data_IF_943842625448
#
_entry.id   IF_943842625448
#
_cell.length_a   1.000
_cell.length_b   1.000
_cell.length_c   1.000
_cell.angle_alpha   90.00
_cell.angle_beta   90.00
_cell.angle_gamma   90.00
#
_symmetry.space_group_name_H-M   'P 1'
#
loop_
_entity.id
_entity.type
_entity.pdbx_description
1 polymer ?
#
# COMPACT_ATOMS: atom_id res chain seq x y z
N UNK A 1 -23.86 -5.86 -2.27
CA UNK A 1 -24.35 -5.98 -1.04
C UNK A 1 -25.35 -6.49 -1.44
N UNK A 2 -26.54 -6.65 -2.44
CA UNK A 2 -27.73 -7.20 -2.75
C UNK A 2 -27.11 -8.80 -2.98
N UNK A 3 -26.70 -8.83 -3.79
CA UNK A 3 -26.29 -9.77 -4.70
C UNK A 3 -25.21 -10.90 -4.07
N UNK A 4 -24.64 -10.08 -2.50
CA UNK A 4 -24.22 -10.95 -1.87
C UNK A 4 -25.18 -12.02 -0.53
N UNK A 5 -26.19 -11.87 -0.93
CA UNK A 5 -27.42 -12.06 -0.02
C UNK A 5 -27.88 -13.38 -0.97
N UNK A 6 -27.83 -13.62 -2.48
CA UNK A 6 -28.13 -14.64 -3.14
C UNK A 6 -27.61 -15.59 -3.22
N UNK A 7 -28.58 -16.54 -3.74
CA UNK A 7 -28.42 -18.43 -3.45
C UNK A 7 -27.63 -18.01 -5.52
N UNK A 8 -26.64 -19.45 -5.01
CA UNK A 8 -25.98 -19.93 -6.14
C UNK A 8 -26.09 -21.60 -6.32
N UNK A 9 -25.81 -21.98 -7.55
CA UNK A 9 -25.31 -23.11 -8.27
C UNK A 9 -24.14 -23.33 -8.95
N UNK A 10 -23.94 -24.45 -9.46
CA UNK A 10 -22.63 -24.48 -10.42
C UNK A 10 -22.88 -23.75 -11.74
N UNK A 11 -24.13 -23.51 -12.12
CA UNK A 11 -24.10 -22.56 -13.55
C UNK A 11 -25.38 -21.33 -13.31
N UNK A 12 -25.63 -21.35 -12.01
CA UNK A 12 -26.84 -19.95 -11.98
C UNK A 12 -26.83 -19.49 -10.85
N UNK A 13 -26.88 -18.21 -10.41
CA UNK A 13 -27.06 -17.60 -9.07
C UNK A 13 -29.19 -16.88 -9.18
N UNK A 14 -29.52 -17.04 -8.17
CA UNK A 14 -30.78 -16.96 -7.63
C UNK A 14 -31.15 -15.47 -7.08
N UNK A 15 -32.33 -14.77 -7.28
CA UNK A 15 -32.41 -13.71 -6.35
C UNK A 15 -33.23 -14.21 -5.14
N UNK A 16 -32.57 -15.10 -4.00
CA UNK A 16 -32.95 -15.51 -2.56
C UNK A 16 -32.10 -15.08 -1.85
N UNK A 17 -32.84 -14.97 -0.44
CA UNK A 17 -32.04 -14.29 0.86
C UNK A 17 -31.63 -15.85 1.91
N UNK A 18 -30.12 -15.48 1.65
CA UNK A 18 -29.34 -16.68 2.36
C UNK A 18 -28.48 -15.68 3.17
N UNK A 19 -28.28 -16.19 3.93
CA UNK A 19 -26.70 -16.12 4.98
C UNK A 19 -25.76 -16.68 4.95
N UNK A 20 -25.68 -18.05 3.91
CA UNK A 20 -24.77 -19.44 3.48
C UNK A 20 -23.28 -18.56 3.34
N UNK A 21 -23.66 -17.80 2.45
CA UNK A 21 -22.38 -16.82 1.78
C UNK A 21 -21.45 -16.06 3.12
N UNK A 22 -21.83 -15.34 3.79
CA UNK A 22 -21.02 -14.95 4.74
C UNK A 22 -20.81 -16.23 5.96
N UNK A 23 -21.85 -16.98 6.11
CA UNK A 23 -21.35 -18.38 7.06
C UNK A 23 -19.71 -18.42 6.39
N UNK A 24 -19.73 -19.18 5.58
CA UNK A 24 -18.67 -19.95 4.38
C UNK A 24 -18.07 -18.69 4.79
N UNK A 25 -17.83 -17.60 4.34
CA UNK A 25 -17.15 -16.68 4.50
C UNK A 25 -16.53 -16.21 5.64
N UNK A 26 -17.12 -16.18 6.64
CA UNK A 26 -16.21 -15.85 7.99
C UNK A 26 -16.15 -17.46 8.69
N UNK A 27 -16.37 -18.47 8.29
CA UNK A 27 -16.19 -19.59 8.89
C UNK A 27 -15.13 -20.96 7.92
N UNK A 28 -14.69 -20.05 7.28
CA UNK A 28 -13.20 -20.59 6.59
C UNK A 28 -12.04 -20.20 6.84
N UNK A 29 -10.98 -21.82 6.93
CA UNK A 29 -9.70 -20.88 7.46
C UNK A 29 -8.49 -20.39 6.29
N UNK A 30 -9.11 -21.16 5.03
CA UNK A 30 -8.83 -20.51 4.31
C UNK A 30 -8.67 -18.60 4.12
N UNK A 31 -10.41 -18.31 4.07
CA UNK A 31 -10.37 -16.75 4.54
C UNK A 31 -9.56 -16.39 5.24
N UNK A 32 -9.56 -16.63 6.61
CA UNK A 32 -8.96 -15.89 7.63
C UNK A 32 -7.20 -16.43 7.54
N UNK A 33 -6.98 -17.07 6.47
CA UNK A 33 -5.42 -17.14 6.25
C UNK A 33 -4.96 -15.99 5.29
N UNK A 34 -6.01 -15.42 4.52
CA UNK A 34 -6.37 -14.69 3.81
C UNK A 34 -6.05 -13.66 3.76
N UNK A 35 -6.95 -12.91 4.88
CA UNK A 35 -7.20 -12.08 5.17
C UNK A 35 -5.95 -11.78 5.78
N UNK A 36 -4.93 -12.44 6.68
CA UNK A 36 -4.02 -12.46 7.55
C UNK A 36 -2.87 -12.12 6.45
N UNK A 37 -2.27 -12.60 5.45
CA UNK A 37 -1.14 -12.51 4.20
C UNK A 37 -2.26 -11.14 4.00
N UNK A 38 -3.27 -10.25 3.59
CA UNK A 38 -3.48 -8.90 2.94
C UNK A 38 -3.04 -8.18 3.93
N UNK A 39 -3.34 -8.19 5.56
CA UNK A 39 -2.76 -7.57 6.40
C UNK A 39 -1.23 -7.33 6.08
N UNK A 40 -0.72 -8.42 6.11
CA UNK A 40 1.06 -8.36 6.29
C UNK A 40 1.45 -7.52 4.94
N UNK A 41 0.70 -7.60 3.65
CA UNK A 41 1.14 -6.89 2.81
C UNK A 41 0.93 -5.49 3.09
N UNK A 42 -0.58 -5.29 3.55
CA UNK A 42 -0.71 -3.85 3.45
C UNK A 42 0.57 -3.23 4.64
N UNK A 43 0.72 -3.85 5.53
CA UNK A 43 1.40 -3.46 6.73
C UNK A 43 3.01 -3.44 6.63
N UNK A 44 3.92 -4.36 5.83
CA UNK A 44 4.92 -4.04 5.08
C UNK A 44 4.92 -2.82 4.06
N UNK A 45 4.11 -2.91 3.41
CA UNK A 45 3.95 -1.73 2.12
C UNK A 45 3.82 -0.21 3.04
N UNK A 46 2.72 0.02 4.26
CA UNK A 46 2.55 0.67 4.63
C UNK A 46 3.67 1.44 5.14
N UNK A 47 5.05 0.24 6.10
CA UNK A 47 6.20 1.06 6.81
C UNK A 47 7.38 1.56 5.44
N UNK A 48 7.24 0.72 4.53
CA UNK A 48 8.26 1.24 3.67
C UNK A 48 8.09 1.95 3.17
N UNK A 49 5.94 2.23 2.60
CA UNK A 49 6.23 3.93 1.40
C UNK A 49 6.33 4.84 2.84
N UNK A 50 5.99 4.40 3.97
CA UNK A 50 6.02 5.30 5.17
C UNK A 50 7.54 6.08 5.59
N UNK A 51 8.63 5.01 5.47
CA UNK A 51 9.59 5.54 5.45
C UNK A 51 10.32 6.22 4.57
N UNK A 52 10.09 5.67 2.83
CA UNK A 52 10.27 6.41 1.80
C UNK A 52 9.92 7.52 1.97
N UNK A 53 8.49 7.83 1.97
CA UNK A 53 7.20 8.76 1.86
C UNK A 53 7.81 10.00 2.61
N UNK A 54 7.83 9.56 4.23
CA UNK A 54 8.85 10.73 5.22
C UNK A 54 9.62 11.33 4.85
N UNK A 55 10.94 10.44 4.02
CA UNK A 55 12.33 11.07 3.90
C UNK A 55 12.51 11.54 2.94
N UNK A 56 11.52 11.53 1.95
CA UNK A 56 11.54 12.19 0.48
C UNK A 56 10.71 13.94 0.60
N UNK A 57 9.73 13.47 1.13
CA UNK A 57 8.89 15.08 1.69
C UNK A 57 9.73 15.79 2.62
N UNK A 58 10.35 15.38 3.77
CA UNK A 58 10.98 15.82 4.34
C UNK A 58 12.21 16.64 3.77
N UNK A 59 12.93 15.77 3.25
CA UNK A 59 14.29 16.68 2.32
C UNK A 59 13.54 17.52 1.42
N UNK A 60 12.59 17.33 0.82
CA UNK A 60 11.22 18.09 -0.39
C UNK A 60 11.29 19.59 0.29
N UNK A 61 10.45 19.21 1.35
CA UNK A 61 10.04 20.84 2.30
C UNK A 61 11.10 21.43 3.03
N UNK A 62 12.31 20.62 3.18
CA UNK A 62 12.70 21.37 4.15
C UNK A 62 14.20 21.38 3.92
N UNK A 63 15.33 20.90 2.96
CA UNK A 63 16.56 20.96 2.83
C UNK A 63 16.54 21.76 1.00
N UNK A 64 15.36 21.96 0.33
CA UNK A 64 15.32 22.50 -1.11
C UNK A 64 14.57 24.15 -0.65
N UNK A 65 15.15 24.81 -0.46
CA UNK A 65 15.21 25.99 -0.51
C UNK A 65 13.99 26.65 -1.43
N UNK A 66 14.80 26.59 -3.02
CA UNK A 66 14.23 27.27 -4.08
C UNK A 66 12.81 26.73 -4.20
N UNK A 67 11.86 27.42 -4.11
CA UNK A 67 10.63 26.72 -4.77
C UNK A 67 10.34 25.98 -6.33
N UNK A 68 11.69 26.59 -7.04
CA UNK A 68 11.71 26.34 -8.50
C UNK A 68 12.06 24.43 -8.35
N UNK A 69 12.85 24.34 -7.55
CA UNK A 69 13.84 23.05 -7.50
C UNK A 69 12.58 22.08 -6.61
N UNK A 70 11.94 23.10 -5.78
CA UNK A 70 10.73 21.87 -4.85
C UNK A 70 9.77 21.52 -5.90
N UNK A 71 9.34 22.15 -7.00
CA UNK A 71 8.42 21.91 -7.92
C UNK A 71 8.81 20.94 -8.72
N UNK A 72 9.90 20.81 -9.20
CA UNK A 72 10.90 20.42 -10.30
C UNK A 72 10.77 18.92 -9.77
N UNK A 73 11.46 18.50 -8.36
CA UNK A 73 11.83 17.19 -7.77
C UNK A 73 10.56 16.54 -7.67
N UNK A 74 9.25 17.58 -7.03
CA UNK A 74 8.25 16.84 -6.88
C UNK A 74 7.56 16.34 -8.08
N UNK A 75 7.47 17.11 -9.06
CA UNK A 75 7.23 16.60 -10.42
C UNK A 75 7.79 14.83 -10.98
N UNK A 76 9.68 15.20 -10.77
CA UNK A 76 10.27 13.85 -11.29
C UNK A 76 9.35 12.87 -10.14
N UNK A 77 9.08 13.20 -9.06
CA UNK A 77 8.76 11.67 -8.26
C UNK A 77 7.41 11.73 -8.36
N UNK A 78 6.47 12.43 -9.38
CA UNK A 78 5.15 12.09 -9.64
C UNK A 78 5.39 11.39 -11.32
N UNK A 79 6.75 11.57 -11.90
CA UNK A 79 6.86 10.83 -13.25
C UNK A 79 6.14 8.98 -13.49
N UNK A 80 6.23 8.48 -12.31
CA UNK A 80 6.52 6.69 -12.56
C UNK A 80 4.67 6.94 -12.72
N UNK A 81 4.27 7.31 -11.68
CA UNK A 81 2.76 7.28 -11.62
C UNK A 81 2.18 7.82 -12.90
N UNK A 82 2.32 8.09 -13.69
CA UNK A 82 1.78 8.88 -15.45
C UNK A 82 1.80 7.36 -16.50
N UNK A 83 2.57 6.16 -15.56
CA UNK A 83 2.68 5.20 -16.50
C UNK A 83 1.52 3.86 -15.93
N UNK A 84 0.93 3.30 -16.35
CA UNK A 84 0.16 2.23 -16.09
C UNK A 84 0.67 1.12 -15.39
N UNK A 85 0.11 0.57 -14.54
CA UNK A 85 0.08 0.15 -13.06
C UNK A 85 0.76 -1.36 -13.25
N UNK A 86 -0.03 -1.66 -14.95
CA UNK A 86 0.51 -2.97 -14.79
C UNK A 86 1.73 -3.08 -16.06
N UNK A 87 1.95 -2.16 -16.49
CA UNK A 87 2.98 -2.13 -17.57
C UNK A 87 4.25 -1.96 -16.22
N UNK A 88 3.97 -1.24 -15.04
CA UNK A 88 5.09 -1.26 -14.26
C UNK A 88 5.85 -2.52 -13.65
N UNK A 89 4.31 -3.38 -13.26
CA UNK A 89 4.80 -4.74 -12.36
C UNK A 89 5.17 -5.74 -13.87
N UNK A 90 4.56 -6.08 -14.98
CA UNK A 90 5.26 -6.43 -15.95
C UNK A 90 6.76 -6.18 -16.11
N UNK A 91 6.72 -5.37 -16.13
CA UNK A 91 8.60 -4.34 -16.00
C UNK A 91 9.59 -5.33 -15.19
N UNK A 92 8.94 -4.73 -13.62
CA UNK A 92 9.30 -6.19 -12.82
C UNK A 92 9.91 -7.22 -13.05
N UNK A 93 9.73 -8.12 -13.46
CA UNK A 93 9.34 -9.74 -13.86
C UNK A 93 11.09 -9.95 -14.39
N UNK A 94 11.31 -9.43 -15.90
CA UNK A 94 12.25 -9.75 -16.17
C UNK A 94 13.54 -9.00 -15.32
N UNK A 95 13.51 -7.77 -14.47
CA UNK A 95 14.89 -7.34 -13.54
C UNK A 95 14.53 -8.16 -12.58
N UNK A 96 13.67 -8.72 -11.94
CA UNK A 96 13.72 -10.00 -10.80
C UNK A 96 13.90 -11.38 -11.23
N UNK A 97 13.34 -11.31 -12.28
CA UNK A 97 13.79 -13.25 -12.73
C UNK A 97 14.93 -13.63 -12.49
N UNK A 98 15.20 -15.06 -12.76
CA UNK A 98 16.17 -16.03 -12.10
C UNK A 98 17.29 -15.71 -13.24
N UNK A 99 16.93 -15.43 -14.30
CA UNK A 99 17.92 -15.13 -15.25
C UNK A 99 17.85 -13.53 -15.49
N UNK A 100 17.23 -12.26 -14.93
CA UNK A 100 16.86 -11.13 -15.13
C UNK A 100 18.08 -10.28 -14.59
N UNK A 101 18.10 -9.15 -14.54
CA UNK A 101 19.47 -8.15 -14.46
C UNK A 101 19.84 -7.86 -13.29
N UNK A 102 19.01 -8.20 -12.95
CA UNK A 102 19.24 -8.10 -10.76
C UNK A 102 20.38 -9.19 -10.68
N UNK A 103 19.58 -10.42 -10.58
CA UNK A 103 20.27 -11.77 -10.87
C UNK A 103 21.94 -12.01 -11.24
N UNK A 104 21.80 -11.56 -12.69
CA UNK A 104 23.00 -11.46 -13.61
C UNK A 104 23.93 -10.28 -12.92
N UNK A 105 23.38 -9.25 -12.18
CA UNK A 105 24.75 -8.24 -12.35
C UNK A 105 25.06 -8.91 -10.75
N UNK A 106 24.72 -9.04 -10.39
CA UNK A 106 25.45 -9.44 -8.88
C UNK A 106 26.40 -11.02 -9.46
N UNK A 107 26.11 -12.07 -10.14
CA UNK A 107 26.77 -13.21 -10.61
C UNK A 107 27.63 -12.61 -10.91
N UNK A 108 27.82 -11.47 -12.42
CA UNK A 108 29.46 -10.57 -12.75
C UNK A 108 29.94 -10.14 -11.82
N UNK A 109 29.45 -9.40 -10.34
CA UNK A 109 30.30 -8.86 -10.07
C UNK A 109 31.08 -9.81 -8.95
N UNK A 110 30.54 -11.08 -8.66
CA UNK A 110 30.86 -12.19 -7.77
C UNK A 110 30.49 -12.03 -6.44
N UNK A 111 29.52 -11.56 -6.37
CA UNK A 111 28.25 -11.38 -4.67
C UNK A 111 27.60 -12.55 -4.66
N UNK A 112 27.45 -13.28 -5.50
CA UNK A 112 26.71 -14.81 -5.69
C UNK A 112 27.11 -15.54 -6.58
N UNK A 113 26.80 -16.84 -5.97
CA UNK A 113 26.95 -17.91 -7.00
C UNK A 113 26.21 -18.85 -7.69
N UNK A 114 24.65 -18.42 -7.18
CA UNK A 114 23.63 -19.04 -7.46
C UNK A 114 22.66 -17.84 -7.68
N UNK A 115 21.84 -17.95 -8.62
CA UNK A 115 20.19 -16.75 -8.93
C UNK A 115 19.56 -17.61 -7.27
N UNK A 116 19.03 -15.27 -6.80
CA UNK A 116 18.24 -15.35 -5.76
C UNK A 116 16.71 -15.97 -6.56
N UNK A 117 16.16 -17.07 -6.00
CA UNK A 117 14.86 -17.54 -6.04
C UNK A 117 13.45 -16.40 -5.38
N UNK A 118 13.79 -16.07 -4.36
CA UNK A 118 13.05 -15.28 -3.35
C UNK A 118 12.57 -13.94 -4.02
N UNK A 119 13.60 -13.39 -5.25
CA UNK A 119 13.35 -11.95 -5.76
C UNK A 119 12.26 -11.91 -6.33
N UNK A 120 11.80 -12.91 -7.29
CA UNK A 120 10.18 -13.02 -8.26
C UNK A 120 9.16 -14.00 -7.34
N UNK A 121 7.93 -13.90 -7.90
CA UNK A 121 7.29 -14.69 -7.22
C UNK A 121 6.76 -14.96 -5.42
N UNK A 122 7.09 -13.77 -4.73
CA UNK A 122 7.26 -13.84 -3.15
C UNK A 122 6.59 -12.58 -2.73
N UNK A 123 7.06 -12.42 -1.50
CA UNK A 123 6.01 -11.54 -0.60
C UNK A 123 7.07 -10.38 -1.20
N UNK A 124 8.24 -10.93 -0.86
CA UNK A 124 9.07 -9.70 -1.06
C UNK A 124 9.01 -8.94 -2.73
N UNK A 125 8.56 -9.79 -3.71
CA UNK A 125 8.20 -9.13 -5.14
C UNK A 125 7.00 -8.48 -4.81
N UNK A 126 6.14 -8.49 -4.11
CA UNK A 126 4.82 -7.82 -3.96
C UNK A 126 5.04 -6.71 -3.67
N UNK A 127 5.35 -7.10 -2.19
CA UNK A 127 5.45 -5.72 -1.35
C UNK A 127 6.65 -4.89 -1.97
N UNK A 128 7.47 -4.98 -2.81
CA UNK A 128 8.52 -4.18 -3.72
C UNK A 128 7.74 -3.67 -4.48
N UNK A 129 6.77 -4.11 -5.55
CA UNK A 129 6.33 -3.37 -6.28
C UNK A 129 4.73 -2.85 -5.88
N UNK A 130 3.98 -2.91 -4.39
CA UNK A 130 3.25 -2.42 -4.08
C UNK A 130 4.06 -0.76 -3.51
N UNK A 131 5.27 -1.39 -2.66
CA UNK A 131 6.04 0.57 -2.34
C UNK A 131 6.16 0.77 -3.77
N UNK A 132 6.65 0.83 -4.82
CA UNK A 132 6.59 1.15 -5.72
C UNK A 132 5.79 2.21 -6.91
N UNK A 133 4.72 1.38 -6.24
CA UNK A 133 3.01 1.78 -7.01
C UNK A 133 2.36 3.02 -6.16
N UNK A 134 2.85 2.54 -4.72
CA UNK A 134 1.98 3.67 -4.03
C UNK A 134 2.88 4.48 -2.77
N UNK A 135 3.78 4.37 -3.33
CA UNK A 135 5.02 5.46 -2.78
C UNK A 135 4.67 7.18 -2.46
N UNK A 136 3.92 7.56 -3.72
CA UNK A 136 3.94 8.65 -4.16
C UNK A 136 2.41 9.13 -3.32
N UNK A 137 1.13 8.19 -2.99
CA UNK A 137 0.31 8.24 -1.99
C UNK A 137 0.83 8.91 -1.02
N UNK A 138 1.64 8.35 -0.43
CA UNK A 138 2.38 8.34 1.02
C UNK A 138 3.32 10.22 1.26
N UNK A 139 4.20 10.22 -0.06
CA UNK A 139 4.55 11.43 -0.26
C UNK A 139 3.78 12.60 -0.40
N UNK A 140 2.80 12.48 -1.15
CA UNK A 140 1.94 13.70 -1.23
C UNK A 140 1.49 14.31 -0.31
N UNK A 141 0.66 13.36 0.67
CA UNK A 141 0.28 14.33 1.68
C UNK A 141 1.14 14.65 2.88
N UNK A 142 1.93 14.04 2.82
CA UNK A 142 3.38 14.48 4.02
C UNK A 142 3.87 15.60 3.41
N UNK A 143 4.01 16.00 2.39
CA UNK A 143 4.93 16.76 1.63
C UNK A 143 4.02 18.31 2.13
N UNK A 144 2.54 18.07 1.20
CA UNK A 144 1.68 19.24 1.89
C UNK A 144 1.65 19.70 3.02
N UNK A 145 1.58 18.51 4.22
CA UNK A 145 1.45 19.19 5.37
C UNK A 145 2.85 19.74 5.47
N UNK A 146 3.90 19.34 5.50
CA UNK A 146 5.13 19.76 5.80
C UNK A 146 5.19 21.33 5.31
N UNK A 147 4.50 21.57 3.65
CA UNK A 147 4.96 23.14 3.62
C UNK A 147 4.00 24.06 3.81
N UNK A 148 2.90 23.16 4.98
CA UNK A 148 2.13 24.16 5.87
C UNK A 148 2.76 24.46 7.20
N UNK A 149 3.88 23.69 7.85
CA UNK A 149 4.59 24.48 8.79
C UNK A 149 5.45 25.98 8.59
N UNK A 150 5.09 26.67 9.48
CA UNK A 150 5.42 27.91 9.70
C UNK A 150 7.36 27.51 10.04
N UNK A 151 8.28 27.83 9.36
CA UNK A 151 9.38 27.98 9.89
C UNK A 151 9.94 28.55 10.67
N UNK A 152 9.26 29.59 11.20
CA UNK A 152 9.43 30.35 12.66
C UNK A 152 9.55 29.25 13.85
N UNK A 153 8.42 28.35 13.85
CA UNK A 153 8.45 27.43 14.94
C UNK A 153 9.82 26.29 14.72
N UNK A 154 10.24 26.19 13.57
CA UNK A 154 11.29 25.25 13.25
C UNK A 154 12.85 25.94 14.31
N UNK A 155 12.59 27.38 13.73
CA UNK A 155 13.51 28.45 14.46
C UNK A 155 13.55 28.38 15.89
N UNK A 156 12.34 28.56 16.11
CA UNK A 156 12.10 28.56 17.76
C UNK A 156 12.69 27.64 18.35
N UNK A 157 12.43 26.33 18.14
CA UNK A 157 13.08 24.71 18.10
C UNK A 157 14.77 24.79 18.56
N UNK A 158 14.95 25.54 17.28
CA UNK A 158 16.44 25.52 17.48
C UNK A 158 16.76 26.45 18.08
N UNK A 159 16.54 27.75 18.40
CA UNK A 159 16.77 28.39 19.48
C UNK A 159 16.44 28.21 20.91
N UNK A 160 15.84 26.82 21.50
CA UNK A 160 15.20 26.14 22.57
C UNK A 160 16.61 25.07 22.57
N UNK A 161 16.96 25.27 21.67
CA UNK A 161 18.43 24.41 21.98
C UNK A 161 18.10 22.60 21.76
N UNK A 162 17.25 22.29 20.82
CA UNK A 162 16.37 21.26 20.21
C UNK A 162 17.18 20.93 19.49
N UNK A 163 17.82 19.78 19.04
CA UNK A 163 18.62 18.92 18.30
C UNK A 163 17.71 18.57 17.07
N UNK A 164 18.70 17.88 16.19
CA UNK A 164 17.54 17.69 14.99
C UNK A 164 16.28 16.45 15.64
N UNK A 165 16.45 15.66 15.95
CA UNK A 165 15.83 14.41 16.82
C UNK A 165 15.00 15.20 17.53
N UNK A 166 15.19 15.79 18.17
CA UNK A 166 13.79 16.20 19.18
C UNK A 166 12.89 17.44 18.11
N UNK A 167 13.55 18.38 17.47
CA UNK A 167 13.15 18.83 16.15
C UNK A 167 11.98 18.12 15.91
N UNK A 168 12.30 16.79 14.83
CA UNK A 168 11.39 15.85 14.16
C UNK A 168 10.55 15.57 15.07
N UNK A 169 10.76 15.28 16.21
CA UNK A 169 9.86 14.38 16.96
C UNK A 169 8.45 15.31 17.72
N UNK A 170 9.00 16.27 18.29
CA UNK A 170 8.45 17.15 19.12
C UNK A 170 7.65 18.67 18.05
N UNK A 171 8.45 18.47 17.02
CA UNK A 171 7.48 19.72 15.71
C UNK A 171 7.41 18.71 15.15
N UNK A 172 7.74 18.68 13.97
CA UNK A 172 7.57 18.37 12.91
C UNK A 172 6.35 17.09 12.46
N UNK A 173 7.11 15.81 13.22
CA UNK A 173 5.80 14.65 12.86
C UNK A 173 4.74 14.90 13.46
N UNK A 174 4.58 15.90 14.85
CA UNK A 174 3.13 16.21 15.72
C UNK A 174 2.04 17.27 14.06
N UNK A 175 2.86 18.14 14.00
CA UNK A 175 2.26 18.93 13.03
C UNK A 175 2.29 18.08 11.16
N UNK A 176 2.66 17.44 11.16
CA UNK A 176 2.36 16.31 10.04
C UNK A 176 1.57 15.03 10.18
N UNK A 177 1.01 14.96 11.31
CA UNK A 177 0.35 14.30 11.28
C UNK A 177 -1.12 13.76 10.70
N UNK A 178 -2.07 14.75 10.06
CA UNK A 178 -2.56 15.13 9.48
C UNK A 178 -2.48 14.12 7.94
N UNK A 179 -1.00 15.02 7.48
CA UNK A 179 -0.23 14.28 6.34
C UNK A 179 -0.30 13.08 6.14
N UNK A 180 0.54 12.47 7.16
CA UNK A 180 0.54 10.74 7.81
C UNK A 180 -0.62 9.76 7.85
N UNK A 181 -1.39 10.55 8.16
CA UNK A 181 -2.98 10.16 8.31
C UNK A 181 -3.30 9.57 7.18
N UNK A 182 -3.64 10.48 6.15
CA UNK A 182 -4.26 10.69 4.80
C UNK A 182 -3.52 9.69 4.09
N UNK A 183 -1.59 10.01 4.04
CA UNK A 183 -1.10 8.98 3.27
C UNK A 183 -1.30 7.55 3.50
N UNK A 184 -1.37 7.08 5.48
CA UNK A 184 -1.90 5.84 5.31
C UNK A 184 -2.61 5.59 5.17
N UNK A 185 -3.76 5.89 5.10
CA UNK A 185 -5.36 5.76 4.54
C UNK A 185 -5.00 4.89 3.34
N UNK A 186 -4.83 5.87 2.22
CA UNK A 186 -4.63 5.23 0.52
C UNK A 186 -4.13 4.37 0.53
N UNK A 187 -2.57 4.20 1.61
CA UNK A 187 -1.85 3.06 1.01
C UNK A 187 -2.44 2.03 1.35
N UNK A 188 -2.88 1.66 2.96
CA UNK A 188 -3.25 1.02 3.00
C UNK A 188 -4.74 0.22 2.44
N UNK A 189 -5.74 1.15 2.24
CA UNK A 189 -6.96 1.19 1.27
C UNK A 189 -6.47 0.38 -0.06
N UNK A 190 -5.54 1.00 -0.78
CA UNK A 190 -5.39 1.10 -2.19
C UNK A 190 -4.99 -0.61 -2.43
N UNK A 191 -3.81 -1.27 -1.38
CA UNK A 191 -2.73 -2.28 -1.21
C UNK A 191 -4.15 -3.41 -0.63
N UNK A 192 -4.92 -2.99 0.16
CA UNK A 192 -6.35 -4.28 0.35
C UNK A 192 -6.92 -4.46 -0.59
N UNK A 193 -7.33 -3.51 -1.46
CA UNK A 193 -7.87 -3.83 -2.44
C UNK A 193 -7.32 -4.31 -3.65
N UNK A 194 -6.25 -4.62 -3.82
CA UNK A 194 -5.17 -4.77 -5.07
C UNK A 194 -5.11 -6.35 -5.36
N UNK A 195 -6.01 -6.90 -6.32
CA UNK A 195 -5.33 -8.23 -6.66
C UNK A 195 -4.15 -8.21 -8.08
N UNK A 196 -4.30 -7.36 -8.77
CA UNK A 196 -3.60 -7.23 -9.93
C UNK A 196 -2.26 -7.64 -9.59
N UNK A 197 -1.77 -7.01 -8.63
CA UNK A 197 -0.41 -6.98 -7.90
C UNK A 197 0.23 -8.09 -7.52
N UNK A 198 -0.99 -8.46 -6.59
CA UNK A 198 -0.61 -10.12 -5.99
C UNK A 198 -0.38 -11.19 -7.02
N UNK A 199 -1.29 -10.89 -7.98
CA UNK A 199 -1.58 -12.22 -8.77
C UNK A 199 0.07 -12.18 -9.39
N UNK A 200 -0.02 -11.01 -9.96
CA UNK A 200 1.61 -11.28 -10.89
C UNK A 200 2.56 -11.03 -10.23
N UNK A 201 2.75 -10.54 -9.14
CA UNK A 201 4.38 -10.52 -8.48
C UNK A 201 4.35 -11.94 -7.67
N UNK A 202 3.28 -12.30 -7.02
CA UNK A 202 3.21 -13.84 -6.51
C UNK A 202 3.15 -15.00 -7.26
N UNK A 203 3.15 -14.76 -8.84
CA UNK A 203 3.17 -15.77 -9.61
C UNK A 203 1.98 -16.88 -9.73
N UNK A 204 1.22 -16.08 -9.13
CA UNK A 204 -0.41 -17.10 -8.79
C UNK A 204 -0.10 -17.99 -7.68
N UNK A 205 0.82 -18.70 -7.09
CA UNK A 205 0.80 -18.94 -5.59
C UNK A 205 0.86 -17.80 -4.42
N UNK A 206 0.39 -16.82 -4.13
CA UNK A 206 0.22 -16.19 -3.30
C UNK A 206 -1.31 -15.44 -3.15
N UNK A 207 -1.85 -15.47 -1.80
CA UNK A 207 -3.11 -15.26 -1.74
C UNK A 207 -3.26 -14.37 -1.10
N UNK A 208 -4.32 -13.31 -1.47
CA UNK A 208 -5.18 -11.89 -0.88
C UNK A 208 -6.82 -11.95 -1.14
N UNK A 209 -7.31 -11.03 -0.15
CA UNK A 209 -8.46 -10.91 -0.31
C UNK A 209 -8.65 -11.05 -2.13
N UNK A 210 -8.48 -9.81 -2.67
CA UNK A 210 -8.27 -9.32 -3.28
C UNK A 210 -8.14 -10.36 -4.58
N UNK A 211 -7.18 -11.52 -4.77
CA UNK A 211 -7.39 -12.37 -5.38
C UNK A 211 -8.48 -13.93 -5.19
N UNK A 212 -8.46 -13.82 -4.11
CA UNK A 212 -9.68 -14.82 -3.67
C UNK A 212 -10.84 -14.29 -4.49
N UNK A 213 -11.64 -13.31 -4.23
CA UNK A 213 -12.18 -12.44 -4.77
C UNK A 213 -12.48 -12.71 -6.32
N UNK A 214 -11.25 -12.58 -7.20
CA UNK A 214 -10.99 -12.66 -8.12
C UNK A 214 -11.25 -14.42 -9.10
N UNK A 215 -11.19 -15.19 -8.17
CA UNK A 215 -10.86 -16.25 -8.09
C UNK A 215 -12.83 -16.81 -8.36
N UNK A 216 -13.07 -16.31 -7.22
CA UNK A 216 -14.83 -16.68 -7.60
C UNK A 216 -15.39 -16.09 -8.63
N UNK A 217 -15.25 -15.16 -8.99
CA UNK A 217 -15.68 -14.15 -9.81
C UNK A 217 -15.46 -15.02 -11.24
N UNK A 218 -14.10 -15.60 -11.65
CA UNK A 218 -13.63 -16.82 -12.43
C UNK A 218 -14.70 -17.73 -12.55
N UNK A 219 -15.03 -18.03 -11.62
CA UNK A 219 -15.57 -19.30 -11.37
C UNK A 219 -17.33 -18.82 -11.39
N UNK A 220 -17.50 -17.96 -11.38
CA UNK A 220 -18.95 -17.38 -11.83
C UNK A 220 -19.56 -17.25 -10.23
N UNK A 221 -18.74 -17.39 -9.34
CA UNK A 221 -19.31 -17.45 -7.12
C UNK A 221 -20.00 -16.27 -7.60
N UNK A 222 -20.68 -15.45 -8.13
CA UNK A 222 -20.47 -13.83 -8.17
C UNK A 222 -20.97 -13.32 -6.47
N UNK A 223 -22.58 -14.49 -5.95
CA UNK A 223 -22.66 -14.12 -4.74
C UNK A 223 -21.43 -13.98 -3.31
N UNK A 224 -20.75 -15.41 -3.58
CA UNK A 224 -19.76 -15.93 -2.92
C UNK A 224 -18.06 -14.23 -3.09
N UNK A 225 -18.38 -13.79 -3.95
CA UNK A 225 -17.20 -12.69 -4.03
C UNK A 225 -17.69 -11.76 -3.51
N UNK A 226 -19.19 -11.35 -3.88
CA UNK A 226 -20.04 -10.26 -2.94
C UNK A 226 -19.81 -10.01 -1.98
N UNK A 227 -19.95 -11.25 -0.88
CA UNK A 227 -19.93 -11.49 0.49
C UNK A 227 -18.47 -10.77 0.82
N UNK A 228 -17.70 -11.32 0.49
CA UNK A 228 -15.75 -11.20 0.51
C UNK A 228 -16.02 -9.37 0.55
N UNK A 229 -16.27 -9.09 -1.09
CA UNK A 229 -16.33 -7.69 -0.96
C UNK A 229 -16.79 -6.80 -0.04
N UNK A 230 -17.91 -7.46 0.42
CA UNK A 230 -19.07 -6.45 1.84
C UNK A 230 -18.09 -6.94 3.02
N UNK A 231 -17.23 -7.67 3.20
CA UNK A 231 -16.58 -8.14 4.84
C UNK A 231 -14.92 -7.35 4.21
N UNK A 232 -14.64 -7.09 3.19
CA UNK A 232 -13.44 -6.27 3.21
C UNK A 232 -13.57 -4.72 3.56
N UNK A 233 -14.68 -4.17 2.55
CA UNK A 233 -14.91 -3.32 2.66
C UNK A 233 -15.19 -2.74 4.48
N UNK A 234 -16.41 -3.59 4.97
CA UNK A 234 -16.39 -3.16 7.09
C UNK A 234 -14.94 -3.45 6.81
N UNK A 235 -14.32 -4.13 6.79
CA UNK A 235 -12.64 -4.35 7.67
C UNK A 235 -11.62 -2.97 7.49
N UNK A 236 -11.98 -2.48 5.96
CA UNK A 236 -11.94 -1.57 5.50
C UNK A 236 -12.30 -0.01 6.63
N UNK A 237 -13.04 -0.20 6.06
CA UNK A 237 -13.98 1.19 6.88
C UNK A 237 -13.46 1.45 8.17
N UNK A 238 -13.60 -0.05 9.18
CA UNK A 238 -13.17 0.27 10.77
C UNK A 238 -11.43 0.73 10.69
N UNK A 239 -10.79 -0.05 10.18
CA UNK A 239 -9.25 0.39 10.00
C UNK A 239 -9.14 1.81 10.22
N UNK A 240 -10.00 2.52 8.84
CA UNK A 240 -9.82 3.96 8.17
C UNK A 240 -10.57 4.57 9.81
N UNK A 241 -11.32 4.16 10.33
CA UNK A 241 -12.19 4.93 11.18
C UNK A 241 -11.30 4.99 12.28
N UNK A 242 -10.48 3.79 12.75
CA UNK A 242 -9.54 3.85 13.86
C UNK A 242 -8.24 4.82 13.42
N UNK A 243 -7.96 4.64 12.27
CA UNK A 243 -6.88 5.27 11.88
C UNK A 243 -7.06 7.24 12.02
N UNK A 244 -8.32 7.66 11.86
CA UNK A 244 -8.81 8.93 11.96
C UNK A 244 -9.30 9.16 13.27
N UNK A 245 -9.10 8.51 13.99
CA UNK A 245 -9.57 8.57 15.96
C UNK A 245 -7.91 8.94 16.27
N UNK A 246 -6.54 8.07 15.97
CA UNK A 246 -5.54 8.50 16.41
C UNK A 246 -5.29 9.74 16.24
N UNK A 247 -5.66 10.40 14.82
CA UNK A 247 -5.32 11.71 14.25
C UNK A 247 -6.62 12.80 14.60
N UNK A 248 -6.54 13.39 15.48
CA UNK A 248 -7.54 14.15 15.50
C UNK A 248 -7.46 15.36 14.81
N UNK A 249 -8.25 14.95 13.62
CA UNK A 249 -8.61 16.44 12.73
C UNK A 249 -9.27 17.45 13.36
N UNK A 250 -10.44 17.38 14.20
CA UNK A 250 -10.66 18.48 14.69
C UNK A 250 -9.95 19.39 15.06
N UNK A 251 -8.99 19.57 15.75
CA UNK A 251 -8.12 20.48 16.61
C UNK A 251 -7.35 21.57 15.87
N UNK A 252 -7.63 21.90 14.68
CA UNK A 252 -6.98 23.02 13.92
C UNK A 252 -7.80 23.75 13.17
#
# INVERSE_FOLDING_TARGET
VIVSFWDYNDFSFFPDFVWTNYSDALGSNVTYKTYLNTFWYAGLTWLCTFLIGFTVAYFLAFHIHTTRWQIVLFLICTIPFWTSNIIRMISWIPFLGRNGVFNTLLQSIGLINEPLEFLLFSDFSIVLAFVHLYALFMVVPIFNSMMRIDRSLIEAAIDGGANGWQMLINVVIPLCKPGIAIGSIFVVTLVMGDYITVRLMGGGQRASVGVMMWNEISLLLYPAAAAHAVVLLAVVLIMVSLMMRVVDLKKE
#
